data_IF_910470592253
#
_entry.id   IF_910470592253
#
_cell.length_a   1.000
_cell.length_b   1.000
_cell.length_c   1.000
_cell.angle_alpha   90.00
_cell.angle_beta   90.00
_cell.angle_gamma   90.00
#
_symmetry.space_group_name_H-M   'P 1'
#
loop_
_entity.id
_entity.type
_entity.pdbx_description
1 polymer ?
#
# COMPACT_ATOMS: atom_id res chain seq x y z
N UNK A 1 3.24 18.90 -4.62
CA UNK A 1 3.86 17.98 -5.30
C UNK A 1 3.37 17.32 -6.75
N UNK A 2 3.24 17.46 -8.07
CA UNK A 2 2.65 16.85 -8.68
C UNK A 2 2.84 16.03 -9.84
N UNK A 3 2.62 14.93 -9.80
CA UNK A 3 2.99 13.07 -10.27
C UNK A 3 2.28 12.77 -10.95
N UNK A 4 3.40 12.29 -12.62
CA UNK A 4 2.67 11.32 -13.32
C UNK A 4 2.75 9.74 -12.79
N UNK A 5 1.76 9.01 -13.04
CA UNK A 5 2.07 8.13 -12.25
C UNK A 5 1.41 6.82 -13.47
N UNK A 6 2.25 5.78 -13.97
CA UNK A 6 1.59 4.71 -14.88
C UNK A 6 2.09 3.35 -13.53
N UNK A 7 0.88 2.67 -13.60
CA UNK A 7 1.02 1.22 -13.40
C UNK A 7 0.48 -0.01 -14.38
N UNK A 8 1.35 -0.45 -15.20
CA UNK A 8 1.18 -1.61 -15.83
C UNK A 8 1.54 -3.12 -15.13
N UNK A 9 0.31 -3.77 -15.19
CA UNK A 9 0.47 -5.34 -14.54
C UNK A 9 -0.02 -6.07 -15.50
N UNK A 10 0.84 -7.13 -16.24
CA UNK A 10 0.37 -7.92 -17.44
C UNK A 10 0.94 -8.99 -16.75
N UNK A 11 -0.08 -10.15 -16.89
CA UNK A 11 -0.02 -11.57 -16.92
C UNK A 11 -0.54 -12.18 -18.52
N UNK A 12 0.87 -13.28 -18.38
CA UNK A 12 0.71 -14.48 -19.11
C UNK A 12 0.30 -15.85 -18.82
N UNK A 13 -0.51 -16.54 -19.25
CA UNK A 13 -0.93 -17.59 -19.05
C UNK A 13 -0.36 -18.83 -19.77
N UNK A 14 0.13 -19.58 -19.25
CA UNK A 14 0.59 -21.15 -20.08
C UNK A 14 -0.05 -21.49 -21.06
N UNK A 15 -1.66 -21.32 -20.44
CA UNK A 15 -2.60 -22.01 -21.02
C UNK A 15 -3.54 -21.38 -21.09
N UNK A 16 -4.90 -21.79 -21.62
CA UNK A 16 -6.29 -21.05 -21.71
C UNK A 16 -6.47 -20.73 -19.85
N UNK A 17 -7.20 -19.84 -19.89
CA UNK A 17 -7.99 -19.26 -18.38
C UNK A 17 -8.82 -19.64 -18.80
N UNK A 18 -9.62 -20.69 -17.70
CA UNK A 18 -11.05 -20.95 -17.89
C UNK A 18 -11.95 -19.89 -17.04
N UNK A 19 -11.39 -19.45 -16.30
CA UNK A 19 -12.17 -18.42 -15.48
C UNK A 19 -11.27 -17.23 -14.57
N UNK A 20 -10.96 -16.52 -14.40
CA UNK A 20 -10.57 -15.92 -13.57
C UNK A 20 -11.25 -14.02 -12.98
N UNK A 21 -11.36 -13.94 -11.76
CA UNK A 21 -12.15 -12.91 -11.02
C UNK A 21 -11.10 -12.06 -9.70
N UNK A 22 -11.11 -10.71 -10.15
CA UNK A 22 -10.11 -9.93 -9.93
C UNK A 22 -10.90 -8.83 -9.26
N UNK A 23 -10.21 -8.04 -8.25
CA UNK A 23 -10.43 -7.55 -7.38
C UNK A 23 -9.28 -6.21 -7.96
N UNK A 24 -9.25 -5.17 -8.42
CA UNK A 24 -8.14 -4.07 -8.86
C UNK A 24 -8.74 -3.09 -7.69
N UNK A 25 -7.42 -2.75 -7.02
CA UNK A 25 -7.32 -1.58 -6.28
C UNK A 25 -6.31 -0.56 -6.75
N UNK A 26 -6.95 0.17 -7.96
CA UNK A 26 -5.66 0.94 -8.75
C UNK A 26 -5.84 2.10 -9.06
N UNK A 27 -7.37 2.45 -8.16
CA UNK A 27 -8.05 4.29 -8.53
C UNK A 27 -7.86 4.96 -7.22
N UNK A 28 -6.54 5.63 -6.88
CA UNK A 28 -6.33 6.63 -5.69
C UNK A 28 -7.01 7.24 -5.32
N UNK A 29 -7.88 7.53 -4.22
CA UNK A 29 -9.14 8.26 -3.75
C UNK A 29 -8.35 10.00 -3.52
N UNK A 30 -9.49 11.01 -3.68
CA UNK A 30 -9.29 12.05 -3.59
C UNK A 30 -9.37 12.23 -1.94
N UNK A 31 -7.94 12.90 -1.07
CA UNK A 31 -8.51 12.91 0.19
C UNK A 31 -7.84 14.51 0.34
N UNK A 32 -7.77 15.14 1.88
CA UNK A 32 -7.30 15.98 1.88
C UNK A 32 -5.76 16.38 1.86
N UNK A 33 -5.01 15.59 1.85
CA UNK A 33 -3.48 15.45 1.12
C UNK A 33 -2.92 14.91 0.04
N UNK A 34 -4.12 14.49 -0.86
CA UNK A 34 -3.83 14.32 -2.17
C UNK A 34 -4.88 14.66 -2.89
N UNK A 35 -4.83 14.90 -4.42
CA UNK A 35 -6.07 15.63 -5.06
C UNK A 35 -5.94 15.10 -6.87
N UNK A 36 -6.67 13.82 -7.16
CA UNK A 36 -6.37 13.18 -8.13
C UNK A 36 -7.30 14.14 -9.60
N UNK A 37 -6.10 14.32 -10.52
CA UNK A 37 -6.13 15.57 -10.95
C UNK A 37 -6.95 14.39 -12.50
N UNK A 38 -6.08 13.58 -13.07
CA UNK A 38 -6.72 12.98 -14.15
C UNK A 38 -6.31 11.12 -13.73
N UNK A 39 -7.35 10.57 -14.02
CA UNK A 39 -7.04 8.82 -13.84
C UNK A 39 -7.96 8.76 -14.60
N UNK A 40 -6.85 6.80 -14.90
CA UNK A 40 -7.80 6.20 -16.39
C UNK A 40 -7.13 4.79 -15.23
N UNK A 41 -8.65 3.63 -15.62
CA UNK A 41 -7.47 2.55 -15.41
C UNK A 41 -8.38 1.55 -16.39
N UNK A 42 -7.49 1.11 -17.68
CA UNK A 42 -8.14 0.07 -18.77
C UNK A 42 -7.26 -1.09 -18.62
N UNK A 43 -8.29 -2.12 -18.84
CA UNK A 43 -7.81 -3.45 -18.80
C UNK A 43 -7.99 -4.34 -19.94
N UNK A 44 -6.99 -4.37 -20.69
CA UNK A 44 -7.45 -5.70 -22.10
C UNK A 44 -7.12 -7.16 -21.55
N UNK A 45 -8.32 -7.64 -22.15
CA UNK A 45 -8.64 -9.02 -22.05
C UNK A 45 -8.97 -9.55 -20.74
N UNK A 46 -9.84 -8.43 -19.97
CA UNK A 46 -10.81 -8.96 -19.06
C UNK A 46 -12.62 -8.16 -18.77
N UNK A 47 -13.26 -8.07 -18.77
CA UNK A 47 -14.57 -7.71 -18.87
C UNK A 47 -15.18 -7.11 -17.31
N UNK A 48 -15.34 -5.66 -17.33
CA UNK A 48 -15.59 -4.82 -16.18
C UNK A 48 -16.71 -5.32 -15.78
N UNK A 49 -17.08 -5.36 -14.52
CA UNK A 49 -18.36 -6.21 -13.89
C UNK A 49 -18.77 -5.25 -13.00
N UNK A 50 -18.26 -4.83 -11.63
CA UNK A 50 -18.52 -4.16 -10.93
C UNK A 50 -17.51 -2.44 -10.18
N UNK A 51 -17.87 -1.55 -10.15
CA UNK A 51 -16.89 -0.54 -9.15
C UNK A 51 -17.94 -0.37 -7.61
N UNK A 52 -17.04 -0.41 -7.15
CA UNK A 52 -17.42 0.01 -5.26
C UNK A 52 -16.78 0.46 -4.56
N UNK A 53 -16.80 1.15 -3.60
CA UNK A 53 -15.84 1.34 -2.38
C UNK A 53 -15.98 0.34 -1.30
N UNK A 54 -15.04 -0.15 -0.84
CA UNK A 54 -15.27 -1.17 0.27
C UNK A 54 -14.99 -1.27 1.21
N UNK A 55 -15.33 -1.74 2.21
CA UNK A 55 -15.43 -1.29 3.54
C UNK A 55 -14.25 -0.28 4.66
N UNK A 56 -12.83 -0.48 3.77
CA UNK A 56 -12.28 0.30 3.85
C UNK A 56 -12.16 1.82 3.30
N UNK A 57 -13.14 2.15 2.57
CA UNK A 57 -13.09 2.95 1.06
C UNK A 57 -11.62 3.49 0.32
N UNK A 58 -11.58 1.70 0.11
CA UNK A 58 -10.93 1.29 -1.27
C UNK A 58 -11.70 1.43 -2.40
N UNK A 59 -11.46 2.21 -3.80
CA UNK A 59 -12.21 2.28 -4.75
C UNK A 59 -11.83 0.77 -5.28
N UNK A 60 -12.82 0.12 -5.56
CA UNK A 60 -12.44 -1.60 -6.28
C UNK A 60 -13.16 -1.61 -7.32
N UNK A 61 -12.49 -1.95 -8.77
CA UNK A 61 -12.76 -2.08 -9.81
C UNK A 61 -12.63 -4.04 -10.12
N UNK A 62 -14.01 -4.34 -10.12
CA UNK A 62 -14.02 -6.35 -10.19
C UNK A 62 -14.33 -6.27 -11.70
N UNK A 63 -13.06 -6.88 -12.10
CA UNK A 63 -13.22 -7.60 -13.57
C UNK A 63 -13.19 -9.32 -13.83
N UNK A 64 -13.71 -9.79 -14.64
CA UNK A 64 -14.04 -10.92 -14.63
C UNK A 64 -13.04 -11.16 -16.34
N UNK A 65 -12.42 -12.40 -16.63
CA UNK A 65 -11.54 -12.86 -17.58
C UNK A 65 -11.95 -14.24 -17.80
N UNK A 66 -12.75 -14.29 -19.32
CA UNK A 66 -13.26 -15.68 -19.52
C UNK A 66 -13.02 -15.79 -20.82
N UNK A 67 -12.43 -17.60 -21.06
CA UNK A 67 -11.95 -17.81 -22.10
C UNK A 67 -10.53 -17.95 -22.61
N UNK A 68 -9.44 -18.32 -23.83
CA UNK A 68 -8.48 -18.66 -24.19
C UNK A 68 -7.71 -17.33 -24.27
N UNK A 69 -7.33 -16.60 -23.81
CA UNK A 69 -6.45 -15.43 -23.75
C UNK A 69 -5.26 -15.91 -22.77
N UNK A 70 -3.89 -15.71 -23.46
CA UNK A 70 -2.96 -16.03 -23.01
C UNK A 70 -2.35 -14.79 -22.47
N UNK A 71 -3.17 -13.45 -22.85
CA UNK A 71 -2.44 -12.60 -21.99
C UNK A 71 -3.49 -11.48 -21.67
N UNK A 72 -3.50 -10.75 -20.24
CA UNK A 72 -4.32 -9.81 -19.91
C UNK A 72 -2.94 -8.65 -19.61
N UNK A 73 -3.45 -7.44 -19.47
CA UNK A 73 -2.71 -6.36 -19.69
C UNK A 73 -3.63 -5.55 -18.48
N UNK A 74 -3.34 -5.34 -17.38
CA UNK A 74 -3.96 -3.68 -16.34
C UNK A 74 -3.52 -2.75 -16.83
N UNK A 75 -3.59 -1.46 -16.95
CA UNK A 75 -3.16 -0.40 -16.67
C UNK A 75 -3.65 0.83 -16.29
N UNK A 76 -3.27 1.28 -15.02
CA UNK A 76 -3.44 2.11 -14.33
C UNK A 76 -2.80 3.67 -14.60
N UNK A 77 -3.47 4.74 -15.07
CA UNK A 77 -2.48 5.96 -14.78
C UNK A 77 -2.95 7.45 -14.91
N UNK A 78 -2.28 8.16 -14.32
CA UNK A 78 -2.94 9.67 -14.08
C UNK A 78 -2.01 10.63 -13.42
N UNK A 79 -2.52 11.57 -13.23
CA UNK A 79 -1.82 13.08 -12.76
C UNK A 79 -2.44 13.01 -11.15
N UNK A 80 -1.85 13.38 -10.27
CA UNK A 80 -1.94 13.35 -8.97
C UNK A 80 -1.22 14.54 -8.34
N UNK A 81 -1.70 15.17 -7.25
CA UNK A 81 -1.09 16.11 -6.76
C UNK A 81 -1.21 15.75 -5.54
N UNK A 82 -0.07 15.90 -4.49
CA UNK A 82 0.13 15.62 -3.06
C UNK A 82 0.46 17.17 -2.10
N UNK A 83 0.33 16.92 -0.89
CA UNK A 83 0.89 17.99 0.03
C UNK A 83 1.46 17.04 1.03
N UNK A 84 2.71 17.50 1.25
CA UNK A 84 3.65 17.24 3.02
C UNK A 84 2.61 17.96 4.44
N UNK A 85 2.22 17.09 4.71
CA UNK A 85 1.60 17.35 6.50
C UNK A 85 2.26 16.61 7.64
N UNK A 86 3.41 16.16 7.35
CA UNK A 86 4.16 15.69 7.57
C UNK A 86 3.61 14.32 8.52
N UNK A 87 3.23 13.65 7.86
CA UNK A 87 2.52 12.40 7.50
C UNK A 87 1.29 12.27 8.52
N UNK A 88 0.61 13.07 8.36
CA UNK A 88 -0.68 13.45 8.71
C UNK A 88 -1.67 13.57 7.56
N UNK A 89 -2.50 12.18 8.08
CA UNK A 89 -3.59 12.12 6.73
C UNK A 89 -5.11 12.46 7.51
N UNK A 90 -5.15 13.11 8.41
CA UNK A 90 -5.92 13.43 9.13
C UNK A 90 -7.06 12.48 10.14
N UNK A 91 -8.40 13.07 10.24
CA UNK A 91 -9.25 12.43 11.73
C UNK A 91 -9.72 10.93 10.34
N UNK A 92 -9.88 10.19 11.37
CA UNK A 92 -10.54 8.99 10.69
C UNK A 92 -12.15 8.95 10.35
N UNK A 93 -11.88 8.71 8.75
CA UNK A 93 -13.24 8.64 8.10
C UNK A 93 -13.22 7.51 7.57
N UNK A 94 -14.92 7.07 6.87
CA UNK A 94 -15.45 6.23 6.59
C UNK A 94 -16.24 4.88 7.83
N UNK A 95 -17.35 3.79 7.72
CA UNK A 95 -18.40 3.42 8.75
C UNK A 95 -17.59 2.27 9.50
N UNK A 96 -16.22 1.97 9.21
CA UNK A 96 -15.17 1.29 9.88
C UNK A 96 -14.80 1.62 11.35
N UNK A 97 -15.04 0.87 12.42
CA UNK A 97 -15.20 1.40 13.52
C UNK A 97 -13.60 1.19 13.98
N UNK A 98 -13.19 2.26 14.67
CA UNK A 98 -11.10 2.62 15.06
C UNK A 98 -10.97 0.82 15.88
N UNK A 99 -11.87 0.27 16.70
CA UNK A 99 -11.12 -0.54 17.34
C UNK A 99 -11.23 -2.07 16.17
N UNK A 100 -12.07 -1.61 14.96
CA UNK A 100 -11.64 -2.90 13.91
C UNK A 100 -10.55 -3.24 13.58
N UNK A 101 -9.19 -1.80 13.79
CA UNK A 101 -7.62 -1.52 13.09
C UNK A 101 -7.03 -2.21 14.44
N UNK A 102 -7.93 -2.53 15.36
CA UNK A 102 -6.74 -3.10 16.66
C UNK A 102 -6.95 -4.76 16.60
N UNK A 103 -7.38 -5.67 15.08
CA UNK A 103 -7.72 -6.84 15.17
C UNK A 103 -6.71 -7.43 14.30
N UNK A 104 -6.00 -8.45 15.01
CA UNK A 104 -5.28 -8.96 14.43
C UNK A 104 -5.44 -9.64 13.24
N UNK A 105 -4.40 -9.81 12.04
CA UNK A 105 -4.73 -10.91 10.93
C UNK A 105 -3.38 -11.38 10.55
N UNK A 106 -3.34 -12.98 10.40
CA UNK A 106 -2.48 -13.60 9.87
C UNK A 106 -0.97 -13.00 10.01
N UNK A 107 -1.09 -11.92 9.11
CA UNK A 107 0.48 -11.35 8.67
C UNK A 107 0.65 -10.54 9.48
N UNK A 108 -0.24 -9.74 10.06
CA UNK A 108 0.13 -8.70 11.48
C UNK A 108 0.11 -8.81 12.97
N UNK A 109 -0.46 -10.57 13.47
CA UNK A 109 -0.97 -10.58 14.53
C UNK A 109 1.17 -10.92 15.68
N UNK A 110 0.88 -10.10 16.34
CA UNK A 110 1.92 -9.99 16.98
C UNK A 110 2.21 -11.13 18.21
N UNK A 111 3.60 -11.93 18.23
CA UNK A 111 3.60 -12.86 18.80
C UNK A 111 5.09 -12.60 19.97
N UNK A 112 6.26 -13.36 19.95
CA UNK A 112 7.28 -13.22 20.66
C UNK A 112 8.25 -11.80 20.86
N UNK A 113 8.52 -11.98 19.36
CA UNK A 113 9.36 -10.56 18.84
C UNK A 113 8.76 -9.92 18.45
N UNK A 114 7.72 -9.51 18.68
CA UNK A 114 7.22 -8.29 18.32
C UNK A 114 6.58 -7.43 20.20
N UNK A 115 6.70 -8.88 20.89
CA UNK A 115 6.83 -8.48 22.38
C UNK A 115 7.76 -7.95 22.57
N UNK A 116 8.84 -8.32 22.59
CA UNK A 116 10.53 -8.02 23.07
C UNK A 116 10.99 -6.73 22.21
N UNK A 117 10.34 -6.35 21.05
CA UNK A 117 10.46 -5.11 20.15
C UNK A 117 9.95 -4.02 20.81
N UNK A 118 8.33 -4.30 21.48
CA UNK A 118 7.48 -2.85 22.01
C UNK A 118 8.54 -2.55 23.12
N UNK A 119 9.22 -3.55 23.96
CA UNK A 119 10.14 -3.39 25.54
C UNK A 119 10.64 -2.32 25.62
N UNK A 120 11.39 -2.22 24.36
CA UNK A 120 12.33 -1.02 24.13
C UNK A 120 11.86 0.43 23.70
N UNK A 121 10.68 0.31 22.87
CA UNK A 121 9.83 1.49 22.95
C UNK A 121 9.05 2.29 23.26
N UNK A 122 10.25 3.51 23.74
CA UNK A 122 9.47 4.66 24.69
C UNK A 122 9.16 5.72 24.00
N UNK A 123 8.53 7.08 24.66
CA UNK A 123 8.33 8.27 23.75
C UNK A 123 7.31 9.07 25.35
N UNK A 124 7.57 10.49 25.51
CA UNK A 124 6.70 10.97 26.08
C UNK A 124 5.32 11.32 25.57
N UNK A 125 5.19 10.95 24.52
CA UNK A 125 3.44 10.76 23.99
C UNK A 125 3.34 9.65 23.11
N UNK A 126 2.32 9.47 22.29
CA UNK A 126 1.94 8.38 21.69
C UNK A 126 2.49 8.73 20.38
N UNK A 127 2.56 10.09 19.58
CA UNK A 127 3.30 10.16 18.38
C UNK A 127 4.93 9.73 18.44
N UNK A 128 5.48 10.50 19.48
CA UNK A 128 6.54 9.82 20.07
C UNK A 128 7.24 8.61 20.15
N UNK A 129 6.41 7.74 20.49
CA UNK A 129 5.96 6.19 20.92
C UNK A 129 6.13 5.69 19.43
N UNK A 130 5.03 6.19 18.31
CA UNK A 130 5.11 5.62 16.77
C UNK A 130 6.47 5.68 16.23
N UNK A 131 7.38 7.29 16.80
CA UNK A 131 8.20 7.54 16.06
C UNK A 131 9.45 6.55 16.28
N UNK A 132 9.79 6.14 17.60
CA UNK A 132 10.75 5.39 18.30
C UNK A 132 10.46 4.33 17.57
N UNK A 133 9.14 3.31 17.02
CA UNK A 133 9.08 2.17 17.14
C UNK A 133 9.53 2.11 15.34
N UNK A 134 8.62 2.65 14.93
CA UNK A 134 9.65 3.15 12.75
C UNK A 134 10.93 3.03 13.15
N UNK A 135 11.99 3.91 14.01
CA UNK A 135 13.59 3.37 14.12
C UNK A 135 13.70 2.50 14.29
N UNK A 136 13.13 1.52 15.79
CA UNK A 136 13.42 0.96 16.51
C UNK A 136 13.10 -0.92 15.10
N UNK A 137 12.39 -0.01 14.52
CA UNK A 137 12.04 -1.11 12.95
C UNK A 137 13.46 -1.13 11.90
N UNK A 138 13.16 -0.32 11.72
CA UNK A 138 14.06 0.47 10.68
C UNK A 138 15.60 0.04 10.68
N UNK A 139 16.05 0.10 11.94
CA UNK A 139 17.69 -0.58 12.48
C UNK A 139 17.55 -1.91 12.77
N UNK A 140 16.19 -2.22 13.47
CA UNK A 140 15.92 -4.13 13.49
C UNK A 140 16.04 -4.86 12.31
N UNK A 141 15.60 -4.61 10.99
CA UNK A 141 15.15 -5.32 9.69
C UNK A 141 15.59 -4.64 8.98
N UNK A 142 16.69 -5.11 7.55
CA UNK A 142 17.53 -4.70 6.65
C UNK A 142 16.40 -5.32 5.46
N UNK A 143 16.26 -3.55 4.72
CA UNK A 143 15.77 -3.65 3.70
C UNK A 143 16.45 -4.42 2.50
N UNK A 144 15.94 -6.07 1.94
CA UNK A 144 16.29 -6.80 1.17
C UNK A 144 15.25 -7.33 0.61
N UNK A 145 15.24 -6.73 -0.86
CA UNK A 145 14.10 -7.59 -2.01
C UNK A 145 14.84 -8.99 -1.91
N UNK A 146 14.09 -9.89 -2.43
CA UNK A 146 13.64 -11.42 -2.51
C UNK A 146 14.04 -12.44 -1.18
N UNK A 147 14.09 -11.66 -0.20
CA UNK A 147 13.50 -12.63 1.36
C UNK A 147 12.29 -13.00 1.81
N UNK A 148 11.51 -12.57 1.13
CA UNK A 148 10.51 -12.78 1.85
C UNK A 148 8.86 -12.39 0.42
N UNK A 149 7.59 -13.05 1.02
CA UNK A 149 6.68 -13.01 -0.14
C UNK A 149 5.52 -12.24 0.33
N UNK A 150 4.35 -12.45 0.20
CA UNK A 150 3.59 -11.54 0.27
C UNK A 150 2.65 -12.53 1.46
N UNK A 151 2.99 -13.73 1.84
CA UNK A 151 2.35 -14.51 2.48
C UNK A 151 3.65 -14.10 4.22
N UNK A 152 4.56 -13.69 3.90
CA UNK A 152 5.57 -13.78 5.46
C UNK A 152 5.00 -12.65 6.26
N UNK A 153 4.79 -13.60 7.65
CA UNK A 153 4.09 -13.08 8.61
C UNK A 153 5.35 -11.73 9.47
N UNK A 154 4.69 -11.06 10.13
CA UNK A 154 5.98 -9.81 11.12
C UNK A 154 6.22 -10.47 11.69
N UNK A 155 6.23 -11.92 12.69
CA UNK A 155 7.19 -12.70 13.49
C UNK A 155 8.35 -13.40 12.54
N UNK A 156 8.08 -13.29 10.99
CA UNK A 156 8.96 -13.91 10.68
C UNK A 156 10.01 -12.95 9.87
N UNK A 157 9.28 -11.94 9.37
CA UNK A 157 10.06 -11.06 9.06
C UNK A 157 11.13 -10.96 10.25
N UNK A 158 10.93 -10.32 11.55
CA UNK A 158 11.26 -10.25 12.57
C UNK A 158 12.71 -11.69 13.21
N UNK A 159 11.85 -12.19 12.87
CA UNK A 159 12.69 -13.88 13.12
C UNK A 159 14.28 -13.61 11.81
N UNK A 160 14.10 -13.23 10.26
CA UNK A 160 15.13 -13.16 9.65
C UNK A 160 15.53 -12.05 10.15
N UNK A 161 15.29 -11.17 10.26
CA UNK A 161 16.07 -9.46 10.47
C UNK A 161 15.87 -8.99 8.23
N UNK A 162 15.52 -9.10 8.19
CA UNK A 162 15.40 -8.92 6.66
C UNK A 162 13.90 -8.86 6.07
N UNK A 163 13.37 -8.18 5.23
CA UNK A 163 12.14 -7.94 4.11
C UNK A 163 12.19 -7.11 2.94
N UNK A 164 11.12 -6.44 2.82
CA UNK A 164 10.64 -5.54 1.86
C UNK A 164 9.63 -4.93 2.71
N UNK A 165 8.98 -3.15 1.71
CA UNK A 165 8.48 -1.86 2.76
C UNK A 165 6.89 -2.97 3.21
N UNK A 166 6.48 -4.51 2.57
CA UNK A 166 5.66 -4.76 2.92
C UNK A 166 5.59 -5.25 4.54
N UNK A 167 7.19 -6.08 4.72
CA UNK A 167 7.10 -6.66 6.06
C UNK A 167 7.28 -5.71 7.14
N UNK A 168 8.09 -4.39 6.89
CA UNK A 168 8.14 -3.71 7.58
C UNK A 168 6.95 -2.61 7.98
N UNK A 169 6.03 -2.75 7.26
CA UNK A 169 4.54 -2.50 7.35
C UNK A 169 3.93 -2.94 8.41
N UNK A 170 3.97 -4.53 8.47
CA UNK A 170 2.78 -5.30 9.06
C UNK A 170 3.80 -5.67 10.18
N UNK A 171 5.20 -5.73 10.21
CA UNK A 171 5.89 -5.46 12.00
C UNK A 171 5.47 -4.13 12.69
N UNK A 172 5.48 -2.98 11.65
CA UNK A 172 4.52 -1.69 12.49
C UNK A 172 3.04 -1.89 13.19
N UNK A 173 2.39 -1.94 12.32
CA UNK A 173 1.20 -2.31 12.56
C UNK A 173 0.89 -3.48 13.63
N UNK A 174 1.38 -4.76 13.75
CA UNK A 174 1.30 -5.99 15.06
C UNK A 174 1.92 -5.15 16.13
N UNK A 175 2.82 -4.07 15.94
CA UNK A 175 3.61 -4.05 17.42
C UNK A 175 2.52 -2.64 17.62
N UNK A 176 1.86 -1.33 16.80
CA UNK A 176 0.94 -0.84 17.30
C UNK A 176 0.05 -0.96 17.88
N UNK A 177 -0.80 -2.23 17.24
CA UNK A 177 -2.04 -3.41 17.81
C UNK A 177 -1.53 -3.85 19.56
N UNK A 178 -0.32 -4.37 19.33
CA UNK A 178 0.40 -5.27 20.65
C UNK A 178 -0.08 -3.86 21.48
N UNK A 179 0.17 -2.52 21.42
CA UNK A 179 0.29 -1.20 22.18
C UNK A 179 -0.84 -0.80 22.40
N UNK A 180 -2.42 -1.35 21.96
CA UNK A 180 -3.28 -0.59 21.88
C UNK A 180 -3.57 0.59 20.62
N UNK A 181 -3.04 0.75 19.77
CA UNK A 181 -2.92 1.44 19.22
C UNK A 181 -3.65 1.29 17.74
N UNK A 182 -4.69 1.58 16.95
CA UNK A 182 -5.75 1.28 15.99
C UNK A 182 -4.39 1.86 14.73
N UNK A 183 -3.88 0.95 13.96
CA UNK A 183 -3.34 0.56 12.69
C UNK A 183 -3.61 0.49 11.81
N UNK A 184 -3.31 0.43 10.48
CA UNK A 184 -3.62 0.40 9.01
C UNK A 184 -2.66 0.40 8.04
N UNK A 185 -2.43 -0.54 7.04
CA UNK A 185 -2.05 -1.35 6.22
C UNK A 185 -1.90 0.18 4.84
N UNK A 186 -1.45 0.74 4.31
CA UNK A 186 -1.58 1.47 2.97
C UNK A 186 -0.90 0.91 2.12
N UNK A 187 -1.44 0.93 0.89
CA UNK A 187 -0.64 0.52 -0.22
C UNK A 187 -0.62 1.37 -1.14
N UNK A 188 0.64 1.94 -2.14
CA UNK A 188 0.33 3.38 -2.91
C UNK A 188 1.97 2.97 -3.82
N UNK A 189 2.37 4.51 -4.14
CA UNK A 189 3.20 4.55 -5.09
C UNK A 189 4.11 5.72 -4.25
N UNK A 190 5.52 5.52 -4.29
CA UNK A 190 6.49 6.53 -3.82
C UNK A 190 7.59 6.88 -5.35
N UNK A 191 7.40 8.36 -4.70
CA UNK A 191 8.64 8.69 -6.26
C UNK A 191 9.71 8.95 -5.92
N UNK A 192 10.65 8.01 -6.18
CA UNK A 192 12.04 8.31 -6.13
C UNK A 192 13.00 8.99 -7.00
N UNK A 193 13.90 9.41 -6.37
CA UNK A 193 14.53 10.73 -7.51
C UNK A 193 15.49 9.77 -8.44
N UNK A 194 15.99 8.65 -7.66
CA UNK A 194 16.88 7.84 -8.95
C UNK A 194 16.47 6.72 -9.43
N UNK A 195 14.92 6.89 -8.94
CA UNK A 195 14.57 5.11 -9.39
C UNK A 195 13.21 5.52 -10.14
N UNK A 196 12.50 6.18 -11.21
CA UNK A 196 11.80 6.09 -11.95
C UNK A 196 10.47 5.02 -12.37
N UNK A 197 11.88 3.85 -12.60
CA UNK A 197 10.52 2.36 -12.92
C UNK A 197 10.83 1.49 -11.64
N UNK A 198 9.96 1.02 -11.26
CA UNK A 198 10.01 0.17 -10.35
C UNK A 198 9.08 -1.03 -10.15
N UNK A 199 9.36 -2.03 -9.74
CA UNK A 199 9.45 -3.55 -9.69
C UNK A 199 7.53 -3.54 -9.03
N UNK A 200 7.18 -3.03 -7.80
CA UNK A 200 6.32 -3.37 -7.21
C UNK A 200 5.74 -1.89 -6.92
N UNK A 201 4.54 -1.69 -6.50
CA UNK A 201 3.98 -0.58 -4.82
C UNK A 201 4.51 -0.50 -3.97
N UNK A 202 4.56 0.65 -3.37
CA UNK A 202 5.05 1.01 -2.10
C UNK A 202 4.08 0.82 -0.89
N UNK A 203 4.97 0.22 -0.05
CA UNK A 203 3.86 0.29 1.67
C UNK A 203 4.38 0.79 2.27
N UNK A 204 3.48 1.08 3.63
CA UNK A 204 3.60 1.78 4.74
C UNK A 204 2.33 1.13 5.48
N UNK A 205 2.85 2.22 7.18
CA UNK A 205 2.00 1.80 8.24
C UNK A 205 1.15 3.10 8.30
N UNK A 206 -0.09 3.02 8.79
CA UNK A 206 -0.81 4.24 9.62
C UNK A 206 -0.81 4.10 11.21
N UNK A 207 -1.07 4.86 11.85
CA UNK A 207 -1.30 4.82 13.09
C UNK A 207 -2.36 5.91 13.58
N UNK A 208 -3.48 5.51 14.20
CA UNK A 208 -4.38 6.81 15.12
C UNK A 208 -3.95 7.03 16.12
N UNK A 209 -3.59 8.25 15.88
CA UNK A 209 -3.20 9.26 16.91
C UNK A 209 -3.72 10.51 17.78
N UNK A 210 -4.68 10.12 19.35
CA UNK A 210 -5.77 11.28 19.66
C UNK A 210 -5.19 12.76 19.33
N UNK A 211 -6.02 13.58 18.87
CA UNK A 211 -5.86 14.62 18.62
C UNK A 211 -5.68 14.88 17.04
N UNK A 212 -4.80 14.10 16.70
CA UNK A 212 -4.36 14.52 15.21
C UNK A 212 -4.99 13.06 14.02
N UNK A 213 -5.40 11.83 14.69
CA UNK A 213 -6.33 11.39 13.42
C UNK A 213 -5.20 10.04 13.26
N UNK A 214 -5.20 9.73 11.61
CA UNK A 214 -4.67 8.33 11.04
C UNK A 214 -3.21 9.67 10.91
N UNK A 215 -1.89 9.12 11.30
CA UNK A 215 -0.16 9.29 10.63
C UNK A 215 0.55 8.52 10.53
N UNK A 216 0.94 8.78 9.27
CA UNK A 216 2.33 7.07 8.37
C UNK A 216 3.04 7.20 8.85
N UNK A 217 3.48 6.25 8.90
CA UNK A 217 4.95 5.81 9.46
C UNK A 217 5.48 4.52 8.33
N UNK A 218 6.82 5.17 7.79
CA UNK A 218 7.60 4.01 6.60
C UNK A 218 8.35 3.49 7.04
N UNK A 219 8.55 2.85 8.23
CA UNK A 219 9.67 2.22 8.39
C UNK A 219 10.70 1.65 7.74
N UNK A 220 10.72 1.41 6.21
CA UNK A 220 11.73 1.24 5.60
C UNK A 220 12.46 2.04 4.93
N UNK A 221 12.14 3.29 5.08
CA UNK A 221 12.59 4.43 4.83
C UNK A 221 12.96 5.53 5.92
N UNK A 222 12.30 4.89 7.39
CA UNK A 222 12.34 5.85 8.66
C UNK A 222 11.96 6.88 8.36
N UNK A 223 10.97 7.50 7.34
CA UNK A 223 10.06 8.54 7.56
C UNK A 223 8.79 8.35 7.86
N UNK A 224 8.36 9.40 7.49
CA UNK A 224 6.58 9.73 7.68
C UNK A 224 6.32 10.24 6.17
N UNK A 225 5.62 9.91 5.42
CA UNK A 225 4.91 9.98 4.18
C UNK A 225 4.82 11.24 3.91
N UNK A 226 5.71 11.69 3.18
CA UNK A 226 5.75 13.26 2.68
C UNK A 226 4.89 13.23 1.10
N UNK A 227 5.18 14.88 0.16
CA UNK A 227 4.61 14.86 -0.99
C UNK A 227 5.11 14.07 -1.77
N UNK A 228 6.06 12.95 -1.47
CA UNK A 228 6.48 11.92 -2.61
C UNK A 228 5.41 10.92 -2.91
N UNK A 229 5.01 10.40 -1.62
CA UNK A 229 3.84 9.22 -1.17
C UNK A 229 2.60 9.85 -2.04
N UNK A 230 1.65 8.71 -2.74
CA UNK A 230 0.50 8.18 -3.25
C UNK A 230 -0.57 7.04 -2.35
N UNK A 231 -1.25 7.59 -1.93
CA UNK A 231 -1.87 6.43 -1.57
C UNK A 231 -3.15 6.14 -2.23
N UNK A 232 -3.22 4.40 -2.46
CA UNK A 232 -4.01 3.62 -3.18
C UNK A 232 -5.44 3.21 -2.62
N UNK A 233 -4.88 2.34 -1.48
CA UNK A 233 -5.60 1.57 -1.01
C UNK A 233 -5.10 1.52 0.74
N UNK A 234 -6.38 1.04 1.28
CA UNK A 234 -6.04 0.58 3.05
C UNK A 234 -6.68 -0.66 3.59
N UNK A 235 -5.79 -1.34 4.86
CA UNK A 235 -6.86 -2.09 4.67
C UNK A 235 -5.73 -2.74 6.21
N UNK A 236 -6.43 -4.10 6.72
CA UNK A 236 -5.45 -4.55 7.86
C UNK A 236 -4.35 -5.26 7.79
N UNK A 237 -4.26 -5.98 6.93
CA UNK A 237 -2.88 -5.79 6.25
C UNK A 237 -2.78 -6.37 4.48
N UNK A 238 -1.40 -6.72 3.75
CA UNK A 238 -1.19 -6.89 2.59
C UNK A 238 -2.61 -7.72 2.17
N UNK A 239 -3.44 -8.15 2.49
CA UNK A 239 -4.43 -9.06 1.38
C UNK A 239 -5.71 -7.71 1.43
N UNK A 240 -5.95 -7.26 2.35
CA UNK A 240 -6.55 -6.16 2.34
C UNK A 240 -6.57 -4.85 1.31
N UNK A 241 -5.64 -4.82 1.23
CA UNK A 241 -4.98 -3.51 0.47
C UNK A 241 -3.95 -3.60 -0.72
N UNK A 242 -4.11 -5.09 -1.55
CA UNK A 242 -3.08 -5.90 -2.68
C UNK A 242 -3.83 -5.16 -3.91
N UNK A 243 -2.91 -4.65 -4.85
CA UNK A 243 -3.02 -3.42 -5.81
C UNK A 243 -3.88 -4.49 -6.60
N UNK A 244 -3.92 -6.00 -6.69
CA UNK A 244 -4.48 -6.78 -7.57
C UNK A 244 -4.55 -8.19 -6.42
N UNK A 245 -6.27 -8.55 -6.61
CA UNK A 245 -7.07 -9.90 -5.59
C UNK A 245 -7.77 -10.58 -6.12
N UNK A 246 -7.59 -11.63 -6.22
CA UNK A 246 -8.78 -12.73 -7.01
C UNK A 246 -8.36 -13.45 -6.95
N UNK A 247 -9.48 -14.63 -8.02
CA UNK A 247 -9.34 -16.18 -8.16
C UNK A 247 -9.11 -16.28 -9.33
N UNK A 248 -8.13 -17.92 -9.68
CA UNK A 248 -8.41 -18.02 -10.75
C UNK A 248 -8.84 -19.65 -10.94
N UNK A 249 -9.72 -20.08 -11.91
CA UNK A 249 -10.02 -21.49 -12.07
C UNK A 249 -9.15 -21.52 -13.81
N UNK A 250 -7.83 -22.98 -13.82
CA UNK A 250 -7.57 -23.04 -15.23
C UNK A 250 -6.44 -23.72 -14.94
N UNK A 251 -5.70 -23.68 -15.81
CA UNK A 251 -4.05 -24.70 -15.56
C UNK A 251 -3.36 -24.01 -15.14
N UNK A 252 -2.49 -24.59 -14.26
CA UNK A 252 -1.74 -23.87 -13.26
C UNK A 252 -0.41 -23.23 -14.15
N UNK A 253 0.07 -22.08 -13.69
CA UNK A 253 1.37 -21.48 -14.30
C UNK A 253 1.17 -20.07 -15.08
N UNK A 254 1.39 -19.31 -14.68
CA UNK A 254 1.60 -18.07 -15.01
C UNK A 254 2.48 -16.85 -14.43
N UNK A 255 3.05 -16.17 -15.53
CA UNK A 255 3.98 -15.56 -15.51
C UNK A 255 3.25 -13.83 -14.90
N UNK A 256 4.11 -12.83 -14.33
CA UNK A 256 3.28 -11.78 -14.06
C UNK A 256 4.60 -10.74 -14.04
N UNK A 257 4.10 -10.24 -14.78
CA UNK A 257 5.28 -8.78 -14.82
C UNK A 257 4.31 -7.73 -14.21
N UNK A 258 5.00 -6.43 -13.36
CA UNK A 258 4.34 -5.51 -12.60
C UNK A 258 5.44 -4.60 -13.14
N UNK A 259 5.16 -2.98 -13.56
CA UNK A 259 6.12 -2.07 -13.75
C UNK A 259 5.26 -1.27 -13.21
N UNK A 260 5.80 -0.11 -12.88
CA UNK A 260 5.83 1.40 -11.94
C UNK A 260 6.23 2.28 -12.68
N UNK A 261 5.96 3.55 -13.15
CA UNK A 261 6.56 4.68 -13.25
C UNK A 261 6.11 5.83 -12.82
N UNK A 262 6.60 6.51 -11.57
CA UNK A 262 6.35 7.43 -10.81
C UNK A 262 7.33 8.34 -11.76
N UNK A 263 7.02 10.10 -11.94
CA UNK A 263 7.56 10.75 -12.53
C UNK A 263 7.08 12.46 -12.02
N UNK A 264 7.67 13.36 -12.07
CA UNK A 264 7.55 14.29 -11.78
C UNK A 264 6.68 15.43 -12.50
N UNK A 265 5.45 15.67 -12.74
CA UNK A 265 4.54 16.11 -13.09
C UNK A 265 4.53 17.26 -13.82
N UNK A 266 5.90 18.66 -13.21
CA UNK A 266 6.26 19.47 -13.16
C UNK A 266 5.25 20.79 -12.48
N UNK A 267 5.60 21.71 -12.61
CA UNK A 267 4.91 23.21 -12.25
C UNK A 267 4.16 23.64 -13.74
N UNK A 268 3.04 24.10 -14.04
CA UNK A 268 2.33 24.67 -15.20
C UNK A 268 2.76 26.43 -14.57
N UNK A 269 3.94 26.53 -15.35
CA UNK A 269 4.02 28.03 -15.19
C UNK A 269 3.08 28.25 -16.38
N UNK A 270 1.95 29.27 -15.38
CA UNK A 270 1.24 30.05 -15.63
C UNK A 270 2.04 31.23 -16.67
N UNK A 271 2.01 31.28 -17.99
CA UNK A 271 2.67 32.86 -18.31
C UNK A 271 0.95 33.70 -18.66
N UNK A 272 0.51 34.04 -17.37
CA UNK A 272 0.00 35.81 -17.75
C UNK A 272 0.59 36.40 -18.66
N UNK A 273 0.19 36.06 -19.46
CA UNK A 273 0.65 37.41 -20.78
C UNK A 273 -0.11 38.42 -20.37
N UNK A 274 0.35 39.84 -19.87
CA UNK A 274 -0.04 41.30 -19.73
C UNK A 274 -0.79 41.66 -20.92
#
# INVERSE_FOLDING_TARGET
MRMKISHLTEYRYDGPTQFSLQRLRLTPPTSPHQKVLTWALNVEGAVPEVEYDDQYGNHVNLVSLEGEQDVTRILAEGEVETEDNNGVTGPHTGFCPLWLFLRDTPLTKGGKLVKELIKGVGGDNELARMHALMAAIHETVDYKPGTSNTETTAEQALEKKSGVCQDHAHIFIAAARALQVPARYISGYLMMEEKVEQAATHAWAEAHIPGLGWVGFDPANEICPDARYVRIASGLCYRDAAPISGMRIGTPGETLSVTVKVEDGGQMQSQSQS
#
